data_IF_443875434125
#
_entry.id   IF_443875434125
#
_cell.length_a   1.000
_cell.length_b   1.000
_cell.length_c   1.000
_cell.angle_alpha   90.00
_cell.angle_beta   90.00
_cell.angle_gamma   90.00
#
_symmetry.space_group_name_H-M   'P 1'
#
loop_
_entity.id
_entity.type
_entity.pdbx_description
1 polymer ?
#
# COMPACT_ATOMS: atom_id res chain seq x y z
N UNK A 1 -27.43 -7.09 -12.99
CA UNK A 1 -27.18 -6.11 -12.17
C UNK A 1 -26.47 -6.28 -10.84
N UNK A 2 -25.56 -6.07 -10.73
CA UNK A 2 -24.65 -6.14 -9.46
C UNK A 2 -25.01 -5.47 -8.66
N UNK A 3 -25.32 -4.66 -7.62
CA UNK A 3 -25.17 -3.56 -7.23
C UNK A 3 -24.11 -3.69 -6.28
N UNK A 4 -23.24 -2.62 -6.91
CA UNK A 4 -21.92 -2.89 -6.01
C UNK A 4 -22.04 -2.42 -4.95
N UNK A 5 -21.06 -2.83 -3.81
CA UNK A 5 -21.35 -1.78 -2.49
C UNK A 5 -20.41 -0.74 -2.64
N UNK A 6 -21.18 0.64 -2.26
CA UNK A 6 -20.42 1.79 -2.16
C UNK A 6 -20.20 2.84 -0.44
N UNK A 7 -18.96 2.75 -0.01
CA UNK A 7 -18.49 3.13 1.06
C UNK A 7 -19.15 5.02 0.84
N UNK A 8 -18.57 4.84 1.99
CA UNK A 8 -18.46 6.77 2.20
C UNK A 8 -17.05 7.87 2.15
N UNK A 9 -16.17 6.68 2.11
CA UNK A 9 -15.14 7.39 2.11
C UNK A 9 -14.52 7.61 0.73
N UNK A 10 -14.53 7.57 -0.37
CA UNK A 10 -13.98 7.13 -1.29
C UNK A 10 -15.00 7.20 -2.59
N UNK A 11 -14.80 8.29 -3.61
CA UNK A 11 -15.97 8.41 -4.91
C UNK A 11 -14.95 8.04 -6.04
N UNK A 12 -15.49 7.46 -6.73
CA UNK A 12 -15.31 6.96 -8.13
C UNK A 12 -15.24 7.58 -8.74
N UNK A 13 -15.64 9.20 -8.65
CA UNK A 13 -15.10 10.12 -9.42
C UNK A 13 -13.86 10.87 -9.08
N UNK A 14 -13.48 10.76 -8.11
CA UNK A 14 -12.29 11.18 -7.77
C UNK A 14 -10.80 10.47 -8.19
N UNK A 15 -10.97 9.58 -8.85
CA UNK A 15 -9.77 8.26 -9.03
C UNK A 15 -9.39 9.03 -10.61
N UNK A 16 -8.30 9.50 -10.74
CA UNK A 16 -7.53 10.09 -11.78
C UNK A 16 -6.79 9.09 -12.57
N UNK A 17 -6.63 8.33 -13.68
CA UNK A 17 -6.03 7.26 -13.55
C UNK A 17 -5.49 7.74 -14.98
N UNK A 18 -3.90 8.04 -14.92
CA UNK A 18 -3.01 8.35 -15.95
C UNK A 18 -2.23 7.34 -16.32
N UNK A 19 -1.82 8.18 -17.97
CA UNK A 19 -0.96 6.88 -18.75
C UNK A 19 0.63 6.63 -17.70
N UNK A 20 0.92 8.15 -17.25
CA UNK A 20 2.45 7.50 -17.09
C UNK A 20 2.80 8.53 -15.46
N UNK A 21 4.20 8.29 -14.60
CA UNK A 21 3.82 9.41 -13.59
C UNK A 21 5.76 9.76 -13.74
N UNK A 22 6.06 11.08 -13.31
CA UNK A 22 7.69 11.62 -13.13
C UNK A 22 8.53 10.48 -12.93
N UNK A 23 9.44 10.33 -14.00
CA UNK A 23 10.69 9.54 -13.70
C UNK A 23 11.75 9.94 -12.91
N UNK A 24 11.66 11.52 -12.81
CA UNK A 24 12.57 12.24 -11.54
C UNK A 24 11.86 12.36 -10.19
N UNK A 25 10.90 11.24 -9.65
CA UNK A 25 10.75 11.23 -8.47
C UNK A 25 11.14 11.54 -7.26
N UNK A 26 10.82 12.17 -6.45
CA UNK A 26 11.99 11.89 -5.22
C UNK A 26 11.99 10.71 -4.15
N UNK A 27 11.00 10.41 -3.96
CA UNK A 27 10.92 8.75 -3.23
C UNK A 27 9.33 8.60 -3.55
N UNK A 28 9.68 6.66 -3.46
CA UNK A 28 8.32 5.79 -3.08
C UNK A 28 8.36 4.89 -2.19
N UNK A 29 7.24 4.70 -1.73
CA UNK A 29 7.16 3.17 -0.65
C UNK A 29 6.08 2.06 -1.47
N UNK A 30 7.06 1.10 -1.63
CA UNK A 30 6.17 -0.43 -1.79
C UNK A 30 5.41 -0.60 -0.29
N UNK A 31 4.42 -0.34 0.41
CA UNK A 31 3.90 -0.59 1.21
C UNK A 31 2.97 -1.51 1.32
N UNK A 32 3.55 -3.21 2.43
CA UNK A 32 2.86 -4.15 2.33
C UNK A 32 1.74 -4.31 3.72
N UNK A 33 0.91 -4.72 3.51
CA UNK A 33 -0.40 -5.16 4.10
C UNK A 33 -0.27 -7.01 4.19
N UNK A 34 0.00 -7.97 4.78
CA UNK A 34 0.17 -9.43 5.18
C UNK A 34 -1.19 -9.42 5.80
N UNK A 35 -1.44 -10.07 4.99
CA UNK A 35 -3.03 -11.45 5.23
C UNK A 35 -2.47 -12.07 6.64
N UNK A 36 -3.58 -11.95 7.90
CA UNK A 36 -3.40 -12.42 9.11
C UNK A 36 -3.31 -14.19 8.59
N UNK A 37 -3.98 -14.47 7.94
CA UNK A 37 -4.88 -16.36 7.52
C UNK A 37 -4.24 -16.69 6.62
N UNK A 38 -4.24 -17.92 6.58
CA UNK A 38 -3.33 -18.83 5.60
C UNK A 38 -5.12 -19.00 4.61
N UNK A 39 -4.98 -19.36 3.43
CA UNK A 39 -6.28 -19.67 2.85
C UNK A 39 -6.79 -20.83 2.71
N UNK A 40 -8.00 -20.82 3.51
CA UNK A 40 -8.60 -22.24 4.23
C UNK A 40 -9.26 -22.57 3.17
N UNK A 41 -9.62 -24.04 2.27
CA UNK A 41 -10.66 -24.22 1.72
C UNK A 41 -12.21 -24.22 2.25
N UNK A 42 -13.01 -23.23 0.90
CA UNK A 42 -14.13 -22.75 1.35
C UNK A 42 -14.06 -21.51 1.95
N UNK A 43 -13.38 -20.81 3.03
CA UNK A 43 -13.43 -19.14 3.41
C UNK A 43 -13.12 -18.21 2.24
N UNK A 44 -13.06 -16.76 2.09
CA UNK A 44 -12.84 -15.86 1.56
C UNK A 44 -11.97 -14.90 2.49
N UNK A 45 -10.19 -15.50 2.36
CA UNK A 45 -9.36 -15.07 3.55
C UNK A 45 -8.91 -13.67 3.02
N UNK A 46 -8.20 -12.62 3.75
CA UNK A 46 -7.88 -11.35 3.71
C UNK A 46 -6.69 -11.25 2.73
N UNK A 47 -6.15 -10.43 1.52
CA UNK A 47 -5.16 -10.85 0.33
C UNK A 47 -3.96 -10.02 1.24
N UNK A 48 -2.84 -10.62 0.80
CA UNK A 48 -1.26 -9.81 1.13
C UNK A 48 -1.36 -8.65 0.13
N UNK A 49 -1.19 -7.77 0.28
CA UNK A 49 -1.16 -6.42 -0.94
C UNK A 49 -0.01 -5.93 -0.62
N UNK A 50 0.56 -5.77 -1.47
CA UNK A 50 1.75 -4.48 -1.68
C UNK A 50 1.54 -3.22 -2.44
N UNK A 51 1.26 -2.07 -2.11
CA UNK A 51 1.24 -0.73 -3.33
C UNK A 51 2.02 0.30 -3.22
N UNK A 52 2.59 0.82 -4.59
CA UNK A 52 3.89 1.23 -4.61
C UNK A 52 2.89 2.31 -5.05
N UNK A 53 3.67 3.38 -4.39
CA UNK A 53 3.55 5.12 -4.52
C UNK A 53 4.62 5.77 -4.39
N UNK A 54 4.56 6.55 -5.51
CA UNK A 54 5.76 7.85 -5.39
C UNK A 54 5.61 9.16 -5.43
N UNK A 55 6.24 9.90 -5.22
CA UNK A 55 6.03 11.35 -4.40
C UNK A 55 6.87 12.12 -5.78
N UNK A 56 6.27 13.42 -5.94
CA UNK A 56 7.37 13.93 -6.46
C UNK A 56 6.57 16.05 -6.55
N UNK A 57 7.14 16.16 -5.55
CA UNK A 57 6.65 18.08 -5.63
C UNK A 57 5.20 18.11 -4.50
N UNK A 58 4.66 17.12 -3.74
CA UNK A 58 3.70 16.89 -2.79
C UNK A 58 2.28 16.50 -3.89
N UNK A 59 2.56 15.87 -5.17
CA UNK A 59 2.01 15.26 -6.20
C UNK A 59 2.34 13.27 -5.84
N UNK A 60 1.36 12.41 -5.85
CA UNK A 60 1.80 11.41 -5.86
C UNK A 60 0.75 10.26 -6.67
N UNK A 61 1.41 8.93 -6.68
CA UNK A 61 1.18 8.32 -8.17
C UNK A 61 1.11 7.40 -7.63
N UNK A 62 -0.05 6.60 -7.52
CA UNK A 62 -0.05 4.58 -7.12
C UNK A 62 0.55 4.16 -8.61
N UNK A 63 1.54 3.54 -8.73
CA UNK A 63 2.42 3.45 -9.77
C UNK A 63 2.15 1.46 -10.29
N UNK A 64 1.89 0.92 -8.85
CA UNK A 64 1.38 -0.68 -8.85
C UNK A 64 1.18 -1.60 -8.05
N UNK A 65 0.34 -2.03 -8.07
CA UNK A 65 -0.75 -2.84 -6.88
C UNK A 65 -0.51 -4.59 -7.06
N UNK A 66 0.52 -4.96 -6.18
CA UNK A 66 0.55 -6.58 -5.99
C UNK A 66 -0.64 -7.18 -5.11
N UNK A 67 -1.12 -8.15 -5.73
CA UNK A 67 -2.15 -8.65 -4.74
C UNK A 67 -2.14 -10.30 -4.44
N UNK A 68 -1.93 -11.44 -3.80
CA UNK A 68 -1.69 -12.68 -3.45
C UNK A 68 -2.54 -13.05 -2.53
N UNK A 69 -3.08 -14.39 -2.19
CA UNK A 69 -3.70 -15.28 -1.38
C UNK A 69 -2.45 -16.29 -1.86
N UNK A 70 -1.79 -16.69 -0.73
CA UNK A 70 -0.52 -17.71 -0.55
C UNK A 70 -0.43 -18.63 0.61
N UNK A 71 0.35 -18.95 0.70
CA UNK A 71 1.18 -20.02 1.62
C UNK A 71 2.06 -18.48 2.37
N UNK A 72 2.66 -18.41 3.17
CA UNK A 72 3.40 -17.98 3.66
C UNK A 72 5.09 -17.52 2.82
N UNK A 73 5.53 -18.87 2.64
CA UNK A 73 6.67 -18.98 1.36
C UNK A 73 6.20 -18.64 0.21
N UNK A 74 5.28 -18.46 -0.66
CA UNK A 74 4.86 -17.80 -1.50
C UNK A 74 4.54 -16.28 -1.80
N UNK A 75 4.23 -15.98 -0.15
CA UNK A 75 4.29 -14.67 -0.28
C UNK A 75 5.57 -13.78 0.00
N UNK A 76 6.69 -14.72 0.57
CA UNK A 76 7.75 -14.75 0.85
C UNK A 76 8.72 -14.02 -0.75
N UNK A 77 8.12 -15.22 -1.69
CA UNK A 77 8.59 -15.32 -2.78
C UNK A 77 8.57 -14.09 -3.65
N UNK A 78 6.82 -13.56 -3.58
CA UNK A 78 6.77 -12.50 -4.17
C UNK A 78 7.15 -11.14 -3.63
N UNK A 79 7.00 -11.28 -2.11
CA UNK A 79 7.74 -10.21 -1.53
C UNK A 79 9.09 -9.74 -2.13
N UNK A 80 10.18 -10.65 -2.36
CA UNK A 80 11.53 -10.67 -2.43
C UNK A 80 11.44 -10.10 -4.21
N UNK A 81 10.60 -11.14 -4.59
CA UNK A 81 11.29 -10.77 -6.32
C UNK A 81 10.54 -9.06 -6.24
N UNK A 82 9.60 -9.03 -5.55
CA UNK A 82 9.26 -7.33 -6.23
C UNK A 82 9.93 -6.35 -5.60
N UNK A 83 10.51 -6.50 -4.59
CA UNK A 83 11.37 -5.59 -3.41
C UNK A 83 13.08 -5.65 -4.67
N UNK A 84 13.22 -6.90 -5.45
CA UNK A 84 14.00 -7.00 -6.37
C UNK A 84 13.87 -5.95 -7.35
N UNK A 85 12.94 -6.09 -7.97
CA UNK A 85 12.77 -5.55 -9.55
C UNK A 85 12.25 -4.21 -9.32
N UNK A 86 11.83 -3.28 -7.70
CA UNK A 86 11.94 -1.78 -7.56
C UNK A 86 13.09 -1.47 -7.40
N UNK A 87 13.82 -2.28 -6.71
CA UNK A 87 15.26 -1.89 -6.76
C UNK A 87 16.04 -1.88 -7.91
N UNK A 88 15.70 -2.48 -8.76
CA UNK A 88 16.34 -2.87 -9.95
C UNK A 88 16.23 -1.47 -10.77
N UNK A 89 14.52 -0.95 -10.89
CA UNK A 89 13.88 0.04 -11.67
C UNK A 89 14.74 1.49 -11.25
N UNK A 90 14.45 1.36 -9.37
CA UNK A 90 14.50 2.80 -8.84
C UNK A 90 15.60 2.74 -7.73
N UNK A 91 16.20 1.93 -7.72
CA UNK A 91 17.14 1.94 -7.11
C UNK A 91 16.89 2.49 -5.06
N UNK A 92 17.43 3.09 -4.48
CA UNK A 92 17.34 3.21 -3.08
C UNK A 92 16.35 4.33 -2.95
N UNK A 93 15.97 4.81 -4.55
CA UNK A 93 14.41 6.06 -4.40
C UNK A 93 13.08 5.28 -3.33
N UNK A 94 12.82 3.70 -3.94
CA UNK A 94 11.90 3.31 -3.15
C UNK A 94 12.07 2.09 -2.75
N UNK A 95 11.49 2.32 -0.91
CA UNK A 95 11.84 1.08 -0.01
C UNK A 95 11.14 0.33 0.41
N UNK A 96 11.13 -0.79 0.48
CA UNK A 96 9.77 -1.62 1.37
C UNK A 96 9.24 -0.94 2.85
N UNK A 97 8.12 -1.20 3.00
CA UNK A 97 7.47 -0.67 4.06
C UNK A 97 6.70 -1.96 4.58
N UNK A 98 6.24 -2.14 5.56
CA UNK A 98 5.72 -3.68 5.60
C UNK A 98 5.04 -2.66 7.36
N UNK A 99 3.64 -2.91 7.34
CA UNK A 99 2.68 -3.34 8.22
C UNK A 99 3.04 -4.05 9.40
N UNK A 100 3.78 -3.99 10.83
CA UNK A 100 3.69 -4.42 11.64
C UNK A 100 2.70 -5.62 12.54
N UNK A 101 2.52 -6.63 12.83
CA UNK A 101 1.43 -6.75 13.39
C UNK A 101 1.74 -6.39 14.98
N UNK A 102 0.71 -6.45 16.18
CA UNK A 102 1.36 -6.34 17.50
C UNK A 102 1.47 -7.51 17.81
N UNK A 103 2.73 -7.37 19.16
CA UNK A 103 2.84 -8.80 19.61
C UNK A 103 4.23 -9.48 19.48
N UNK A 104 4.29 -10.64 20.25
CA UNK A 104 5.83 -11.38 19.52
C UNK A 104 5.75 -11.79 18.55
N UNK A 105 4.35 -11.85 17.73
CA UNK A 105 4.29 -12.43 16.22
C UNK A 105 4.92 -11.49 15.29
N UNK A 106 4.70 -10.57 15.52
CA UNK A 106 5.19 -9.27 14.19
C UNK A 106 6.43 -8.88 14.11
N UNK A 107 7.25 -9.09 15.55
CA UNK A 107 8.59 -9.00 15.33
C UNK A 107 9.39 -10.42 15.38
N UNK A 108 8.98 -11.56 15.35
CA UNK A 108 9.36 -12.55 14.75
C UNK A 108 9.33 -12.62 13.19
N UNK A 109 8.04 -12.21 12.37
CA UNK A 109 7.98 -11.97 11.27
C UNK A 109 8.67 -10.85 10.93
N UNK A 110 9.02 -9.43 11.62
CA UNK A 110 10.43 -8.28 11.48
C UNK A 110 11.22 -8.94 11.36
N UNK A 111 11.83 -9.77 12.38
CA UNK A 111 13.01 -10.68 12.11
C UNK A 111 13.43 -11.10 10.64
N UNK A 112 12.58 -11.87 10.47
CA UNK A 112 12.42 -13.10 9.40
C UNK A 112 12.84 -12.30 8.36
N UNK A 113 11.79 -11.18 7.72
CA UNK A 113 11.59 -10.43 6.92
C UNK A 113 13.22 -9.33 6.49
N UNK A 114 13.75 -9.08 7.58
CA UNK A 114 15.14 -7.95 7.38
C UNK A 114 16.37 -8.93 7.30
N UNK A 115 16.43 -10.33 7.84
CA UNK A 115 17.60 -10.98 7.86
C UNK A 115 17.57 -12.11 6.77
N UNK A 116 15.90 -12.38 6.35
CA UNK A 116 16.13 -13.66 5.43
C UNK A 116 15.61 -13.23 3.94
N UNK A 117 14.09 -12.80 4.14
CA UNK A 117 13.39 -12.36 3.02
C UNK A 117 13.87 -11.47 2.13
N UNK A 118 14.35 -10.29 2.90
CA UNK A 118 14.83 -8.84 2.45
C UNK A 118 15.94 -8.56 2.76
N UNK A 119 17.08 -9.47 2.74
CA UNK A 119 18.72 -8.86 3.14
C UNK A 119 18.99 -8.44 2.21
N UNK A 120 19.52 -7.38 2.21
CA UNK A 120 19.89 -6.28 1.47
C UNK A 120 19.57 -5.32 0.75
N UNK A 121 18.00 -4.99 1.15
CA UNK A 121 16.96 -4.05 0.86
C UNK A 121 16.90 -3.16 1.91
N UNK A 122 16.42 -1.88 1.61
CA UNK A 122 16.23 -1.18 2.80
C UNK A 122 14.26 -1.77 3.05
N UNK A 123 14.27 -2.13 4.29
CA UNK A 123 12.66 -2.25 4.89
C UNK A 123 12.50 -1.82 6.12
N UNK A 124 11.51 -0.93 6.54
CA UNK A 124 10.40 -0.28 7.29
C UNK A 124 9.60 -1.50 7.84
N UNK A 125 9.59 -0.80 9.02
CA UNK A 125 8.23 -2.14 9.50
C UNK A 125 7.62 -0.90 10.51
N UNK A 126 6.27 -0.72 9.95
CA UNK A 126 5.56 0.71 10.68
C UNK A 126 4.33 -0.15 11.42
N UNK A 127 4.10 0.31 12.64
CA UNK A 127 3.07 -0.25 13.32
C UNK A 127 2.29 0.69 13.22
N UNK A 128 0.58 0.01 12.86
CA UNK A 128 -0.79 0.85 12.68
C UNK A 128 -1.08 1.57 14.19
N UNK A 129 -1.32 2.62 13.86
CA UNK A 129 -2.18 3.44 14.41
C UNK A 129 -3.42 3.98 14.37
N UNK A 130 -4.35 3.96 15.19
CA UNK A 130 -5.57 4.30 14.91
C UNK A 130 -6.81 3.17 14.29
N UNK A 131 -7.81 3.52 14.39
CA UNK A 131 -8.77 2.85 13.47
C UNK A 131 -8.52 2.96 11.86
N UNK A 132 -8.85 2.01 10.99
CA UNK A 132 -8.66 2.01 9.24
C UNK A 132 -8.87 2.63 9.08
N UNK A 133 -10.10 3.39 9.24
CA UNK A 133 -11.20 4.05 8.98
C UNK A 133 -10.35 6.28 9.26
N UNK A 134 -9.71 6.11 10.21
CA UNK A 134 -8.57 7.60 10.67
C UNK A 134 -7.68 7.49 9.93
N UNK A 135 -6.92 5.93 9.35
CA UNK A 135 -5.64 5.61 8.65
C UNK A 135 -5.84 6.33 7.08
N UNK A 136 -7.12 5.90 6.92
CA UNK A 136 -7.61 6.46 5.71
C UNK A 136 -7.90 7.76 4.81
N UNK A 137 -8.15 8.70 5.72
CA UNK A 137 -8.34 9.77 6.09
C UNK A 137 -7.72 11.02 5.24
N UNK A 138 -6.32 10.85 5.25
CA UNK A 138 -5.26 11.69 4.73
C UNK A 138 -5.41 11.21 3.05
N UNK A 139 -5.27 9.87 2.88
CA UNK A 139 -5.22 9.20 1.21
C UNK A 139 -6.81 9.71 0.53
N UNK A 140 -7.74 9.64 1.16
CA UNK A 140 -8.88 9.54 1.12
C UNK A 140 -9.18 11.55 0.21
N UNK A 141 -8.85 12.16 1.29
CA UNK A 141 -8.97 14.03 1.22
C UNK A 141 -7.89 14.17 -0.25
N UNK A 142 -6.33 13.31 -0.12
CA UNK A 142 -5.94 13.60 -1.25
C UNK A 142 -6.30 13.28 -2.73
N UNK A 143 -6.84 12.04 -2.77
CA UNK A 143 -7.76 11.50 -4.25
C UNK A 143 -8.93 12.90 -4.31
N UNK A 144 -9.34 12.78 -3.40
CA UNK A 144 -10.36 14.13 -3.21
C UNK A 144 -10.00 15.46 -3.83
N UNK A 145 -8.73 15.93 -3.75
CA UNK A 145 -8.02 17.15 -4.19
C UNK A 145 -7.25 17.24 -5.45
N UNK A 146 -7.47 15.59 -5.95
CA UNK A 146 -6.50 15.12 -7.05
C UNK A 146 -5.22 15.25 -7.06
N UNK A 147 -4.69 14.98 -5.85
CA UNK A 147 -3.02 15.18 -5.56
C UNK A 147 -2.49 13.87 -5.73
N UNK A 148 -3.41 12.51 -5.37
CA UNK A 148 -3.21 11.45 -6.03
C UNK A 148 -3.41 11.04 -7.49
N UNK A 149 -2.88 10.40 -8.27
CA UNK A 149 -2.79 10.07 -9.81
C UNK A 149 -2.76 7.98 -9.26
N UNK A 150 -3.64 7.83 -10.48
CA UNK A 150 -3.21 6.07 -10.91
C UNK A 150 -2.68 5.79 -11.94
N UNK A 151 -1.84 5.05 -11.99
CA UNK A 151 -0.80 4.54 -13.48
C UNK A 151 -1.97 3.40 -13.56
N UNK A 152 -2.09 3.63 -15.27
CA UNK A 152 -2.99 2.46 -15.86
C UNK A 152 -2.46 0.97 -15.40
N UNK A 153 -3.04 0.25 -15.55
CA UNK A 153 -2.66 -1.24 -15.49
C UNK A 153 -3.75 -2.27 -15.52
N UNK A 154 -3.50 -3.36 -15.31
CA UNK A 154 -4.88 -4.63 -15.41
C UNK A 154 -5.19 -4.58 -13.60
N UNK A 155 -4.34 -4.12 -12.82
CA UNK A 155 -5.21 -3.72 -11.29
C UNK A 155 -5.78 -3.08 -10.89
N UNK A 156 -6.50 -1.69 -11.83
CA UNK A 156 -6.79 -0.71 -11.65
C UNK A 156 -8.47 -0.69 -11.43
N UNK A 157 -9.14 -2.20 -11.66
CA UNK A 157 -10.69 -2.05 -11.69
C UNK A 157 -11.04 -2.56 -10.63
N UNK A 158 -10.78 -3.58 -9.74
CA UNK A 158 -10.18 -4.10 -8.37
C UNK A 158 -9.67 -3.50 -7.06
N UNK A 159 -8.89 -2.26 -7.50
CA UNK A 159 -8.26 -1.43 -6.69
C UNK A 159 -9.43 -0.31 -6.53
N UNK A 160 -10.03 0.06 -7.71
CA UNK A 160 -10.73 1.32 -7.81
C UNK A 160 -12.31 0.73 -6.54
N UNK A 161 -12.47 -0.27 -7.45
CA UNK A 161 -13.81 -1.18 -7.30
C UNK A 161 -13.76 -1.20 -5.32
N UNK A 162 -12.51 -1.52 -4.43
CA UNK A 162 -12.16 -1.76 -3.36
C UNK A 162 -12.39 -0.59 -2.58
N UNK A 163 -11.40 0.31 -3.08
CA UNK A 163 -11.17 1.65 -2.43
C UNK A 163 -13.17 2.57 -2.45
N UNK A 164 -13.68 2.25 -3.55
CA UNK A 164 -14.94 2.84 -3.33
C UNK A 164 -16.00 2.18 -2.62
N UNK A 165 -15.73 0.73 -1.97
CA UNK A 165 -16.31 0.14 -1.47
C UNK A 165 -16.33 -0.03 0.24
N UNK A 166 -15.41 0.78 0.18
CA UNK A 166 -14.75 1.42 1.30
C UNK A 166 -15.14 2.23 2.25
N UNK A 167 -15.48 2.30 3.97
CA UNK A 167 -15.66 1.08 4.53
C UNK A 167 -17.13 0.55 4.85
N UNK A 168 -17.14 -0.83 3.99
CA UNK A 168 -18.37 -1.19 3.82
C UNK A 168 -17.86 -3.07 4.41
N UNK A 169 -19.69 -3.60 5.59
CA UNK A 169 -19.10 -4.60 6.22
C UNK A 169 -18.97 -5.94 4.70
N UNK A 170 -18.34 -6.59 5.51
CA UNK A 170 -17.85 -8.21 4.53
C UNK A 170 -17.35 -7.63 3.09
N UNK A 171 -16.73 -6.54 2.88
CA UNK A 171 -15.80 -5.94 2.00
C UNK A 171 -14.37 -6.17 2.41
N UNK A 172 -13.74 -6.64 1.68
CA UNK A 172 -12.07 -6.32 1.63
C UNK A 172 -11.59 -5.18 1.83
N UNK A 173 -10.63 -4.77 2.25
CA UNK A 173 -9.85 -3.39 2.40
C UNK A 173 -8.29 -3.73 2.85
N UNK A 174 -7.82 -4.34 2.05
CA UNK A 174 -6.77 -4.88 1.72
C UNK A 174 -5.36 -4.08 1.06
N UNK A 175 -6.50 -3.55 0.33
CA UNK A 175 -5.86 -2.29 -0.75
C UNK A 175 -6.03 -0.99 0.11
N UNK A 176 -6.90 -0.48 0.55
CA UNK A 176 -7.22 0.10 1.53
C UNK A 176 -5.92 0.87 2.39
N UNK A 177 -5.76 -0.36 3.22
CA UNK A 177 -4.47 -0.51 4.36
C UNK A 177 -3.29 0.00 3.95
N UNK A 178 -3.11 -1.20 2.24
CA UNK A 178 -1.78 -0.69 2.13
C UNK A 178 -1.27 0.53 1.19
N UNK A 179 -2.53 1.41 0.81
CA UNK A 179 -2.37 2.31 -0.05
C UNK A 179 -2.30 3.23 1.32
N UNK A 180 -2.91 3.44 2.52
CA UNK A 180 -3.30 4.16 3.48
C UNK A 180 -1.96 4.48 4.05
N UNK A 181 -0.65 3.02 4.39
CA UNK A 181 0.62 3.11 4.62
C UNK A 181 1.48 4.10 4.01
N UNK A 182 1.46 3.41 2.32
CA UNK A 182 2.23 4.26 1.63
C UNK A 182 2.04 5.51 1.66
N UNK A 183 0.55 6.30 1.89
CA UNK A 183 0.71 7.62 0.97
C UNK A 183 0.86 8.06 2.91
N UNK A 184 0.52 7.51 4.24
CA UNK A 184 0.78 8.44 5.03
C UNK A 184 2.26 8.48 5.31
N UNK A 185 3.75 7.53 4.85
CA UNK A 185 4.78 7.55 5.21
C UNK A 185 5.34 8.84 4.01
N UNK A 186 4.92 8.84 2.47
CA UNK A 186 5.71 9.46 1.59
C UNK A 186 4.85 11.12 1.93
N UNK A 187 3.71 11.38 2.62
CA UNK A 187 3.37 12.35 3.10
C UNK A 187 3.85 13.45 4.03
N UNK A 188 4.40 12.23 5.28
CA UNK A 188 5.06 12.88 6.40
C UNK A 188 5.81 13.24 6.17
N UNK A 189 6.83 12.36 5.23
CA UNK A 189 8.33 12.31 4.96
C UNK A 189 8.49 13.66 3.96
N UNK A 190 7.20 14.05 3.24
CA UNK A 190 7.68 15.72 1.92
C UNK A 190 7.10 16.66 3.30
N UNK A 191 6.61 16.40 4.09
CA UNK A 191 5.67 17.41 5.38
C UNK A 191 7.28 18.01 5.87
N UNK A 192 7.94 17.03 6.34
CA UNK A 192 9.36 16.79 7.28
C UNK A 192 10.85 17.78 6.50
N UNK A 193 10.85 17.53 4.88
CA UNK A 193 11.27 18.12 4.35
C UNK A 193 11.01 19.99 4.06
N UNK A 194 9.57 20.13 4.01
CA UNK A 194 9.30 21.55 3.80
C UNK A 194 9.13 22.12 5.17
N UNK A 195 10.14 21.26 5.95
CA UNK A 195 10.15 22.24 7.86
C UNK A 195 8.77 22.08 8.42
N UNK A 196 7.61 21.70 7.83
CA UNK A 196 6.09 21.86 8.32
C UNK A 196 5.89 20.87 9.45
N UNK A 197 6.56 19.98 9.91
CA UNK A 197 6.53 19.22 11.10
C UNK A 197 7.95 18.95 11.50
N UNK A 198 7.85 19.27 12.63
CA UNK A 198 8.96 18.93 13.91
C UNK A 198 9.42 17.46 14.16
N UNK A 199 10.49 16.57 14.11
CA UNK A 199 10.88 15.55 14.69
C UNK A 199 10.59 15.03 15.93
#
# INVERSE_FOLDING_TARGET
WEIKATGNKFRRDWFNVVRDYPADFKSGVRFWDFAATEPKKGGDPDYTVGTLIVEKGGLYWVVDVQRIRGTPQKVEQLVRAIAASDYANYGNRVITAIEEEQGSSGKIVADNYTRNVLRGYTVKFVRPTGSKEVRANPVSAAFERGTIKIVGGNWNNAYIDELTAFPSAGVHDDQVDSTSGAYNMLSRTFALRQGRIEV
#
